data_IF_026360856148
#
_entry.id   IF_026360856148
#
_cell.length_a   1.000
_cell.length_b   1.000
_cell.length_c   1.000
_cell.angle_alpha   90.00
_cell.angle_beta   90.00
_cell.angle_gamma   90.00
#
_symmetry.space_group_name_H-M   'P 1'
#
loop_
_entity.id
_entity.type
_entity.pdbx_description
1 polymer ?
#
# COMPACT_ATOMS: atom_id res chain seq x y z
N UNK A 1 8.38 -21.82 21.05
CA UNK A 1 8.87 -20.56 20.58
C UNK A 1 9.64 -19.85 21.44
N UNK A 2 10.94 -19.27 21.39
CA UNK A 2 11.59 -18.41 21.71
C UNK A 2 11.09 -17.33 20.47
N UNK A 3 10.48 -15.93 21.19
CA UNK A 3 10.31 -14.31 20.66
C UNK A 3 11.05 -14.16 20.04
N UNK A 4 11.81 -14.55 19.52
CA UNK A 4 13.43 -14.06 19.01
C UNK A 4 13.91 -12.52 19.44
N UNK A 5 14.76 -12.38 20.25
CA UNK A 5 15.38 -11.28 20.82
C UNK A 5 16.14 -10.32 19.92
N UNK A 6 15.50 -10.59 18.57
CA UNK A 6 15.82 -9.23 17.35
C UNK A 6 14.52 -8.55 17.60
N UNK A 7 13.04 -9.53 18.15
CA UNK A 7 12.37 -8.30 18.33
C UNK A 7 12.50 -6.72 18.89
N UNK A 8 13.38 -7.33 19.86
CA UNK A 8 13.42 -6.15 21.09
C UNK A 8 14.92 -4.97 20.43
N UNK A 9 15.35 -5.26 19.36
CA UNK A 9 16.18 -4.47 19.07
C UNK A 9 15.58 -3.69 17.52
N UNK A 10 15.11 -4.18 16.72
CA UNK A 10 14.52 -4.02 15.76
C UNK A 10 13.06 -3.02 16.04
N UNK A 11 12.80 -1.51 15.51
CA UNK A 11 11.48 -1.12 15.34
C UNK A 11 11.50 -0.63 13.97
N UNK A 12 10.06 -0.83 13.75
CA UNK A 12 9.28 -0.26 12.43
C UNK A 12 7.54 0.65 12.75
N UNK A 13 8.18 1.16 14.02
CA UNK A 13 7.34 2.31 14.72
C UNK A 13 8.41 3.59 15.26
N UNK A 14 7.47 4.93 16.17
CA UNK A 14 8.05 5.40 16.47
C UNK A 14 9.24 5.27 18.01
N UNK A 15 10.67 5.52 17.87
CA UNK A 15 11.25 5.17 18.92
C UNK A 15 11.05 6.20 19.98
N UNK A 16 10.46 7.17 19.63
CA UNK A 16 10.75 8.72 21.09
C UNK A 16 10.33 8.12 22.19
N UNK A 17 9.92 6.89 22.72
CA UNK A 17 9.86 6.44 24.26
C UNK A 17 11.28 5.80 24.39
N UNK A 18 11.80 5.82 23.57
CA UNK A 18 13.28 4.91 24.01
C UNK A 18 14.29 5.87 24.07
N UNK A 19 13.71 6.69 22.90
CA UNK A 19 14.97 7.92 23.26
C UNK A 19 15.00 8.43 24.70
N UNK A 20 13.41 8.78 24.86
CA UNK A 20 13.24 9.95 26.30
C UNK A 20 14.02 8.46 27.34
N UNK A 21 13.54 7.42 27.38
CA UNK A 21 14.42 6.37 28.48
C UNK A 21 16.05 7.12 28.25
N UNK A 22 16.42 6.47 27.13
CA UNK A 22 17.59 6.56 26.97
C UNK A 22 18.53 7.39 27.65
N UNK A 23 18.03 8.98 27.05
CA UNK A 23 18.71 10.07 27.79
C UNK A 23 18.55 10.47 29.32
N UNK A 24 17.27 9.86 29.37
CA UNK A 24 16.55 10.02 31.30
C UNK A 24 18.09 9.31 31.89
N UNK A 25 18.47 7.97 31.62
CA UNK A 25 19.47 7.08 31.90
C UNK A 25 20.74 7.38 31.76
N UNK A 26 21.35 8.58 31.19
CA UNK A 26 22.23 8.67 30.52
C UNK A 26 23.19 9.45 31.85
N UNK A 27 24.65 8.81 32.60
CA UNK A 27 25.09 9.74 33.34
C UNK A 27 26.60 10.21 33.29
N UNK A 28 26.64 10.64 32.09
CA UNK A 28 27.92 10.90 31.56
C UNK A 28 28.61 11.64 30.34
N UNK A 29 27.44 11.59 29.22
CA UNK A 29 27.15 12.55 27.98
C UNK A 29 26.35 11.55 27.35
N UNK A 30 25.79 13.19 26.42
CA UNK A 30 25.04 12.57 25.36
C UNK A 30 25.74 13.45 24.04
N UNK A 31 25.09 12.76 22.97
CA UNK A 31 25.71 13.35 21.94
C UNK A 31 24.43 12.71 20.86
N UNK A 32 23.89 13.70 19.95
CA UNK A 32 23.06 13.82 19.16
C UNK A 32 23.22 13.86 17.31
N UNK A 33 23.56 13.03 16.51
CA UNK A 33 23.78 13.28 15.37
C UNK A 33 22.52 13.10 14.59
N UNK A 34 22.23 14.02 13.72
CA UNK A 34 20.65 14.15 12.94
C UNK A 34 21.34 15.69 12.55
N UNK A 35 20.66 14.94 10.49
CA UNK A 35 20.31 16.42 9.89
C UNK A 35 19.20 17.16 10.32
N UNK A 36 18.18 16.95 10.67
CA UNK A 36 17.19 17.64 10.92
C UNK A 36 16.37 17.51 12.34
N UNK A 37 16.51 18.44 13.21
CA UNK A 37 15.74 18.19 14.32
C UNK A 37 14.43 19.36 14.29
N UNK A 38 13.68 19.71 15.09
CA UNK A 38 12.49 20.71 16.03
C UNK A 38 12.51 20.70 17.21
N UNK A 39 11.29 21.32 17.51
CA UNK A 39 11.32 21.57 19.34
C UNK A 39 11.44 20.22 20.50
N UNK A 40 11.04 19.14 18.99
CA UNK A 40 10.88 17.81 20.08
C UNK A 40 12.43 17.85 20.62
N UNK A 41 13.27 18.19 19.62
CA UNK A 41 14.80 17.90 20.56
C UNK A 41 14.94 18.70 22.19
N UNK A 42 14.77 19.15 21.77
CA UNK A 42 14.64 20.43 23.34
C UNK A 42 13.90 19.53 24.34
N UNK A 43 12.85 19.11 24.24
CA UNK A 43 11.64 18.35 24.79
C UNK A 43 12.69 16.77 25.47
N UNK A 44 13.43 16.39 24.63
CA UNK A 44 13.88 15.34 24.64
C UNK A 44 15.27 15.47 25.37
N UNK A 45 15.57 16.86 25.36
CA UNK A 45 17.30 17.14 26.13
C UNK A 45 16.35 17.18 27.98
N UNK A 46 15.45 18.14 27.82
CA UNK A 46 14.76 18.01 29.25
C UNK A 46 14.79 16.68 30.20
N UNK A 47 15.04 15.46 29.84
CA UNK A 47 14.44 14.32 30.32
C UNK A 47 15.94 14.07 31.14
N UNK A 48 16.94 14.56 31.05
CA UNK A 48 17.97 14.47 31.49
C UNK A 48 18.50 15.08 33.14
N UNK A 49 19.45 14.43 33.51
CA UNK A 49 20.04 15.36 34.90
C UNK A 49 21.11 16.03 34.47
N UNK A 50 21.89 15.69 33.46
CA UNK A 50 22.97 15.81 32.74
C UNK A 50 23.12 17.46 32.86
N UNK A 51 24.37 18.52 33.22
CA UNK A 51 24.92 19.53 32.80
C UNK A 51 24.75 19.76 31.42
N UNK A 52 24.30 20.69 30.69
CA UNK A 52 24.20 21.50 29.03
C UNK A 52 26.06 21.02 28.43
N UNK A 53 27.04 21.20 29.58
CA UNK A 53 28.27 20.87 28.98
C UNK A 53 28.76 19.35 28.23
N UNK A 54 27.82 18.60 29.03
CA UNK A 54 27.98 17.02 28.61
C UNK A 54 27.05 16.77 27.35
N UNK A 55 26.31 17.86 26.99
CA UNK A 55 25.29 17.34 25.91
C UNK A 55 25.72 18.08 24.18
N UNK A 56 25.74 17.57 23.37
CA UNK A 56 26.23 17.70 22.26
C UNK A 56 25.58 17.04 21.09
N UNK A 57 25.34 18.60 20.38
CA UNK A 57 24.29 18.12 18.79
C UNK A 57 25.04 18.14 17.64
N UNK A 58 25.15 16.90 16.92
CA UNK A 58 26.15 17.42 16.03
C UNK A 58 25.11 17.48 14.71
N UNK A 59 25.37 18.79 13.64
CA UNK A 59 24.04 18.44 12.50
C UNK A 59 25.30 18.60 11.32
N UNK A 60 23.93 18.92 10.24
CA UNK A 60 24.50 18.91 8.64
C UNK A 60 24.11 20.60 8.28
N UNK A 61 24.73 21.71 8.47
CA UNK A 61 24.37 23.15 8.67
C UNK A 61 24.48 23.46 7.55
N UNK A 62 23.70 22.79 6.13
CA UNK A 62 23.96 23.44 4.52
C UNK A 62 22.55 23.96 4.04
N UNK A 63 22.86 24.28 3.15
CA UNK A 63 21.58 24.91 2.31
C UNK A 63 20.38 24.25 2.45
N UNK A 64 20.70 23.19 1.81
CA UNK A 64 19.81 22.43 1.55
C UNK A 64 18.75 21.81 2.77
N UNK A 65 19.62 21.67 3.64
CA UNK A 65 18.83 21.05 5.17
C UNK A 65 18.15 22.60 5.56
N UNK A 66 18.58 23.43 5.30
CA UNK A 66 18.33 25.14 5.70
C UNK A 66 16.78 25.62 5.19
N UNK A 67 16.22 25.37 3.57
CA UNK A 67 15.75 25.82 2.75
C UNK A 67 14.90 24.36 3.35
N UNK A 68 14.30 22.97 3.57
CA UNK A 68 13.44 22.01 3.67
C UNK A 68 13.41 22.06 5.18
N UNK A 69 13.82 22.25 6.47
CA UNK A 69 13.31 22.94 7.28
C UNK A 69 14.21 24.30 7.97
N UNK A 70 13.47 25.32 7.38
CA UNK A 70 13.63 26.97 8.22
C UNK A 70 13.79 27.25 9.56
N UNK A 71 12.60 26.49 9.96
CA UNK A 71 12.29 26.45 11.58
C UNK A 71 13.51 25.63 12.31
N UNK A 72 14.32 24.94 12.16
CA UNK A 72 15.70 24.64 12.65
C UNK A 72 16.35 25.52 12.84
N UNK A 73 16.44 26.41 12.62
CA UNK A 73 17.59 27.68 12.66
C UNK A 73 16.93 28.01 14.11
N UNK A 74 15.42 28.51 14.25
CA UNK A 74 15.48 28.57 15.96
C UNK A 74 15.03 27.90 16.60
N UNK A 75 14.77 26.84 16.53
CA UNK A 75 15.26 25.65 17.38
C UNK A 75 16.67 25.74 17.92
N UNK A 76 18.13 26.06 16.91
CA UNK A 76 19.05 25.96 16.39
C UNK A 76 19.45 26.93 17.73
N UNK A 77 19.32 28.11 17.39
CA UNK A 77 19.25 29.74 18.01
C UNK A 77 18.71 29.58 19.37
N UNK A 78 17.63 28.70 20.27
CA UNK A 78 17.36 28.45 20.79
C UNK A 78 18.18 27.59 21.86
N UNK A 79 18.88 26.30 20.94
CA UNK A 79 19.67 25.06 21.52
C UNK A 79 21.25 25.77 22.20
N UNK A 80 21.35 26.91 21.36
CA UNK A 80 23.21 27.93 21.31
C UNK A 80 22.31 28.62 22.80
N UNK A 81 21.30 29.72 22.58
CA UNK A 81 21.13 30.73 23.64
C UNK A 81 21.00 29.94 24.92
N UNK A 82 20.19 28.46 25.25
CA UNK A 82 20.49 27.96 26.77
C UNK A 82 21.59 27.22 26.90
N UNK A 83 22.74 27.01 26.29
CA UNK A 83 24.06 27.02 26.46
C UNK A 83 24.42 25.69 25.95
N UNK A 84 23.50 24.92 25.34
CA UNK A 84 23.95 23.64 24.46
C UNK A 84 25.26 23.92 23.17
N UNK A 85 25.42 22.97 23.47
CA UNK A 85 26.87 22.79 22.12
C UNK A 85 26.57 21.83 21.06
N UNK A 86 26.54 22.70 19.99
CA UNK A 86 25.87 22.49 18.64
C UNK A 86 27.09 22.64 17.81
N UNK A 87 28.04 21.61 16.84
CA UNK A 87 28.57 21.37 16.13
C UNK A 87 28.01 20.61 14.71
N UNK A 88 29.02 21.23 13.52
CA UNK A 88 28.65 21.39 12.48
C UNK A 88 29.80 20.37 11.39
N UNK A 89 29.03 19.42 10.96
CA UNK A 89 29.37 18.09 10.54
C UNK A 89 28.81 17.93 8.98
N UNK A 90 29.52 18.76 8.34
CA UNK A 90 29.65 18.26 6.55
C UNK A 90 29.33 17.37 5.91
N UNK A 91 27.47 17.22 5.20
CA UNK A 91 27.16 15.93 4.86
C UNK A 91 26.62 14.79 6.01
N UNK A 92 26.90 15.41 7.06
CA UNK A 92 25.33 14.81 8.09
C UNK A 92 24.70 13.94 7.63
N UNK A 93 24.14 12.91 7.42
CA UNK A 93 22.73 11.89 7.54
C UNK A 93 22.44 10.94 8.41
N UNK A 94 23.45 11.17 9.04
CA UNK A 94 23.50 9.96 10.10
C UNK A 94 21.86 10.73 11.23
N UNK A 95 21.49 9.26 12.08
CA UNK A 95 20.29 10.05 12.92
C UNK A 95 20.82 9.08 13.94
N UNK A 96 21.51 9.53 14.66
CA UNK A 96 21.99 8.69 16.07
C UNK A 96 21.56 9.34 17.42
N UNK A 97 21.30 9.04 18.56
CA UNK A 97 21.22 8.73 19.89
C UNK A 97 22.54 8.32 20.64
N UNK A 98 23.60 8.70 20.61
CA UNK A 98 25.04 8.45 21.51
C UNK A 98 24.50 8.60 23.09
N UNK A 99 24.81 7.58 24.19
CA UNK A 99 24.69 8.19 25.38
C UNK A 99 25.98 7.23 25.97
N UNK A 100 26.92 8.23 27.16
CA UNK A 100 27.64 7.57 27.61
C UNK A 100 28.92 6.86 26.73
N UNK A 101 29.14 7.52 25.65
CA UNK A 101 29.73 7.18 24.61
C UNK A 101 29.73 5.78 24.12
N UNK A 102 28.57 5.20 24.38
CA UNK A 102 28.97 3.44 24.51
C UNK A 102 26.79 2.72 24.32
N UNK A 103 26.23 3.38 24.24
CA UNK A 103 24.77 3.47 24.39
C UNK A 103 24.15 4.13 22.82
N UNK A 104 23.63 3.30 21.63
CA UNK A 104 23.71 3.55 21.01
C UNK A 104 21.54 3.11 20.51
N UNK A 105 21.06 4.09 19.71
CA UNK A 105 20.15 3.99 18.59
C UNK A 105 20.01 4.92 17.39
N UNK A 106 20.17 4.06 16.62
CA UNK A 106 20.34 4.44 15.20
C UNK A 106 19.36 3.98 14.28
N UNK A 107 18.87 4.57 13.36
CA UNK A 107 18.07 4.41 12.73
C UNK A 107 17.44 5.52 11.18
N UNK A 108 16.17 5.52 10.45
CA UNK A 108 16.26 6.50 9.70
C UNK A 108 15.02 7.36 10.18
N UNK A 109 14.52 8.09 11.94
CA UNK A 109 13.79 8.53 12.47
C UNK A 109 14.95 9.78 12.67
N UNK A 110 14.07 11.05 12.30
CA UNK A 110 15.29 12.39 12.27
C UNK A 110 14.46 12.76 14.13
N UNK A 111 14.99 14.14 14.63
CA UNK A 111 14.49 14.49 15.94
C UNK A 111 13.57 15.55 15.82
N UNK A 112 12.61 15.26 14.94
CA UNK A 112 11.57 15.86 14.53
C UNK A 112 10.01 15.46 14.99
N UNK A 113 9.50 16.65 15.12
CA UNK A 113 7.52 16.20 15.59
C UNK A 113 7.44 15.37 14.18
N UNK A 114 7.69 16.16 13.25
CA UNK A 114 7.03 15.02 11.57
C UNK A 114 7.48 14.04 11.77
N UNK A 115 8.82 13.51 11.86
CA UNK A 115 9.41 12.07 11.89
C UNK A 115 8.77 11.16 12.59
N UNK A 116 8.14 11.22 13.87
CA UNK A 116 7.06 10.34 14.62
C UNK A 116 6.07 10.19 13.97
N UNK A 117 5.56 10.85 13.26
CA UNK A 117 4.15 10.25 12.58
C UNK A 117 4.48 9.82 11.08
N UNK A 118 6.21 9.29 10.66
CA UNK A 118 6.21 8.86 9.44
C UNK A 118 6.89 7.41 9.36
N UNK A 119 6.52 6.83 8.63
CA UNK A 119 6.88 5.00 8.49
C UNK A 119 8.84 5.31 8.60
N UNK A 120 9.25 5.05 9.74
CA UNK A 120 10.66 5.22 10.02
C UNK A 120 11.07 3.40 11.29
N UNK A 121 12.54 2.51 10.59
CA UNK A 121 12.98 2.24 11.14
C UNK A 121 13.97 2.52 11.76
N UNK A 122 14.20 1.99 13.09
CA UNK A 122 15.36 2.05 14.25
C UNK A 122 15.99 0.78 14.64
N UNK A 123 17.33 0.87 14.35
CA UNK A 123 17.63 -0.13 15.38
C UNK A 123 18.25 0.33 17.28
N UNK A 124 17.50 -0.13 18.00
CA UNK A 124 18.22 -0.02 19.56
C UNK A 124 19.05 -1.54 20.07
N UNK A 125 20.30 -1.15 20.14
CA UNK A 125 21.18 -2.63 20.55
C UNK A 125 20.44 -2.85 22.23
N UNK A 126 20.38 -3.82 22.62
CA UNK A 126 20.22 -4.02 23.64
C UNK A 126 21.44 -4.31 24.69
N UNK A 127 22.70 -4.39 24.14
CA UNK A 127 24.14 -4.17 24.94
C UNK A 127 24.93 -3.18 24.62
N UNK A 128 25.48 -2.55 25.59
CA UNK A 128 26.26 -1.16 25.07
C UNK A 128 27.54 -1.91 24.12
N UNK A 129 27.99 -0.96 23.43
CA UNK A 129 28.96 -0.70 22.18
C UNK A 129 30.19 0.19 21.83
N UNK A 130 30.08 0.42 23.40
CA UNK A 130 31.39 0.92 23.88
C UNK A 130 32.96 0.09 22.96
N UNK A 131 33.66 1.18 22.64
CA UNK A 131 35.10 0.63 22.25
C UNK A 131 34.77 0.48 20.77
N UNK A 132 33.68 -0.14 20.53
CA UNK A 132 33.43 -0.47 18.85
C UNK A 132 33.27 0.67 17.55
N UNK A 133 33.87 -0.29 16.31
CA UNK A 133 34.34 0.93 15.51
C UNK A 133 32.99 2.12 15.12
N UNK A 134 32.19 1.16 15.52
CA UNK A 134 30.76 2.49 14.99
C UNK A 134 30.94 3.45 16.24
N UNK A 135 31.14 3.14 17.67
CA UNK A 135 31.20 3.95 18.08
C UNK A 135 32.28 4.90 18.04
N UNK A 136 33.38 4.79 17.72
CA UNK A 136 35.06 5.59 17.43
C UNK A 136 34.74 5.81 16.28
N UNK A 137 33.87 6.05 14.90
CA UNK A 137 33.62 6.73 13.93
C UNK A 137 33.00 7.78 14.38
N UNK A 138 31.79 7.56 15.35
CA UNK A 138 31.03 8.60 15.42
C UNK A 138 31.35 9.42 17.01
N UNK A 139 32.50 9.35 17.29
CA UNK A 139 33.37 10.16 18.07
C UNK A 139 34.58 10.91 17.31
N UNK A 140 34.89 9.93 16.37
CA UNK A 140 35.78 11.02 15.37
C UNK A 140 34.67 11.76 15.12
N UNK A 141 33.78 11.73 14.01
CA UNK A 141 32.99 12.84 13.41
C UNK A 141 32.34 14.19 14.34
N UNK A 142 32.70 13.41 15.94
CA UNK A 142 32.56 14.48 16.97
C UNK A 142 33.12 15.47 16.91
N UNK A 143 34.64 14.76 17.23
CA UNK A 143 35.90 15.55 17.00
C UNK A 143 36.20 16.12 15.66
N UNK A 144 35.90 16.31 14.93
CA UNK A 144 35.92 16.93 13.73
C UNK A 144 35.50 17.73 13.07
N UNK A 145 33.90 17.68 13.77
CA UNK A 145 33.01 18.84 13.39
C UNK A 145 33.46 20.41 13.72
N UNK A 146 32.81 21.01 13.35
CA UNK A 146 33.01 22.89 13.57
C UNK A 146 32.19 23.04 14.52
N UNK A 147 32.15 24.16 15.52
CA UNK A 147 31.56 24.50 16.56
C UNK A 147 30.49 25.35 15.73
N UNK A 148 29.19 25.89 15.66
CA UNK A 148 28.36 26.51 15.56
C UNK A 148 27.96 27.95 16.84
N UNK A 149 28.51 28.96 16.69
CA UNK A 149 28.18 29.85 17.18
C UNK A 149 26.15 30.75 17.10
N UNK A 150 25.98 31.57 18.15
CA UNK A 150 24.42 32.23 18.01
C UNK A 150 25.06 33.41 16.88
N UNK A 151 26.00 33.69 17.05
CA UNK A 151 25.93 35.01 16.16
C UNK A 151 26.46 34.77 14.68
N UNK A 152 26.66 33.63 13.86
CA UNK A 152 26.59 32.72 12.27
C UNK A 152 24.76 32.48 12.47
N UNK A 153 24.43 31.78 13.47
CA UNK A 153 22.97 32.03 13.43
C UNK A 153 22.08 32.77 13.28
N UNK A 154 22.36 34.14 13.65
CA UNK A 154 21.54 35.00 13.39
C UNK A 154 21.85 35.73 12.08
N UNK A 155 23.11 35.85 11.94
CA UNK A 155 23.54 36.20 10.52
C UNK A 155 22.53 35.07 9.20
N UNK A 156 22.24 34.10 9.36
CA UNK A 156 21.86 33.29 8.69
C UNK A 156 20.29 33.74 8.69
N UNK A 157 19.72 33.51 9.35
CA UNK A 157 17.98 34.53 10.07
C UNK A 157 17.99 35.59 9.64
N UNK A 158 18.70 36.85 9.43
CA UNK A 158 18.77 37.64 8.72
C UNK A 158 18.96 37.69 7.28
N UNK A 159 19.56 37.27 6.27
CA UNK A 159 20.21 37.54 5.04
C UNK A 159 19.78 36.26 4.45
N UNK A 160 18.76 34.95 4.97
CA UNK A 160 18.28 34.19 3.81
C UNK A 160 16.80 34.10 3.99
N UNK A 161 16.07 35.28 5.07
CA UNK A 161 14.74 35.30 5.56
C UNK A 161 13.73 34.95 4.17
N UNK A 162 14.53 36.14 3.49
CA UNK A 162 13.66 36.38 1.54
C UNK A 162 13.55 34.72 1.12
N UNK A 163 14.43 34.51 1.37
CA UNK A 163 15.08 32.72 0.21
C UNK A 163 14.08 32.06 0.82
N UNK A 164 13.99 32.05 2.37
CA UNK A 164 13.16 31.02 3.07
C UNK A 164 11.43 31.09 2.83
N UNK A 165 11.09 32.16 2.24
CA UNK A 165 9.77 32.86 1.79
C UNK A 165 9.56 32.31 0.67
N UNK A 166 10.69 32.74 -0.61
CA UNK A 166 10.60 31.93 -1.92
C UNK A 166 10.42 30.82 -1.93
N UNK A 167 11.22 29.98 -1.22
CA UNK A 167 11.42 28.54 -1.39
C UNK A 167 10.12 27.78 -1.17
N UNK A 168 9.19 28.39 0.10
CA UNK A 168 8.38 27.55 0.69
C UNK A 168 6.92 28.39 -0.64
N UNK A 169 7.11 28.97 -1.02
CA UNK A 169 6.29 29.49 -2.35
C UNK A 169 6.19 28.41 -3.69
N UNK A 170 7.69 28.29 -3.72
CA UNK A 170 8.15 27.17 -5.01
C UNK A 170 7.92 25.91 -4.83
N UNK A 171 8.35 25.42 -3.38
CA UNK A 171 7.70 24.03 -2.60
C UNK A 171 5.89 24.13 -2.81
N UNK A 172 5.54 25.13 -2.62
CA UNK A 172 3.83 24.80 -2.58
C UNK A 172 3.65 24.61 -3.80
N UNK A 173 3.87 25.43 -4.12
CA UNK A 173 3.36 25.76 -6.05
C UNK A 173 3.84 24.39 -6.86
N UNK A 174 4.97 23.36 -6.13
CA UNK A 174 5.52 22.52 -6.95
C UNK A 174 4.43 20.59 -6.54
N UNK A 175 4.08 21.00 -5.29
CA UNK A 175 3.27 19.67 -4.51
C UNK A 175 1.87 19.92 -5.10
N UNK A 176 1.40 21.58 -5.06
CA UNK A 176 -0.06 21.35 -5.98
C UNK A 176 0.03 20.74 -7.25
N UNK A 177 0.79 21.03 -8.02
CA UNK A 177 1.26 21.00 -9.22
C UNK A 177 1.34 19.20 -9.61
N UNK A 178 2.37 18.71 -8.29
CA UNK A 178 2.53 17.29 -8.46
C UNK A 178 1.10 16.25 -8.29
N UNK A 179 0.25 16.99 -7.16
CA UNK A 179 -0.93 16.57 -7.25
C UNK A 179 -1.94 16.23 -8.13
N UNK A 180 -2.03 17.71 -8.61
CA UNK A 180 -2.83 17.73 -9.79
C UNK A 180 -2.52 16.48 -11.28
N UNK A 181 -0.91 16.57 -11.84
CA UNK A 181 -0.37 15.81 -12.50
C UNK A 181 -0.77 14.51 -11.90
N UNK A 182 -0.58 14.12 -10.24
CA UNK A 182 -1.15 12.66 -10.20
C UNK A 182 -2.85 12.61 -10.58
N UNK A 183 -3.79 13.17 -10.10
CA UNK A 183 -4.72 13.24 -10.63
C UNK A 183 -5.43 12.45 -11.68
N UNK A 184 -5.08 14.46 -12.70
CA UNK A 184 -4.98 13.50 -13.84
C UNK A 184 -4.18 12.15 -14.63
N UNK A 185 -3.26 12.29 -13.98
CA UNK A 185 -2.67 10.60 -14.67
C UNK A 185 -3.25 9.25 -14.23
N UNK A 186 -4.23 9.80 -13.19
CA UNK A 186 -5.34 8.46 -12.80
C UNK A 186 -6.51 8.36 -13.44
N UNK A 187 -6.57 9.19 -13.62
CA UNK A 187 -8.04 10.28 -14.53
C UNK A 187 -7.62 9.64 -15.74
N UNK A 188 -6.67 9.65 -16.30
CA UNK A 188 -6.34 8.86 -17.86
C UNK A 188 -6.44 7.61 -17.49
N UNK A 189 -5.43 6.91 -16.69
CA UNK A 189 -5.57 5.21 -16.74
C UNK A 189 -7.55 5.12 -16.69
N UNK A 190 -8.33 5.68 -15.69
CA UNK A 190 -9.30 5.09 -15.43
C UNK A 190 -10.07 5.40 -17.15
N UNK A 191 -10.07 6.42 -17.77
CA UNK A 191 -10.53 6.41 -19.05
C UNK A 191 -10.24 5.41 -19.94
N UNK A 192 -8.76 5.28 -20.05
CA UNK A 192 -8.23 4.17 -20.84
C UNK A 192 -9.01 2.87 -20.70
N UNK A 193 -9.01 2.65 -19.77
CA UNK A 193 -9.56 1.14 -19.19
C UNK A 193 -11.14 1.24 -19.35
N UNK A 194 -11.81 2.00 -19.34
CA UNK A 194 -13.19 2.15 -19.57
C UNK A 194 -13.35 2.15 -21.26
N UNK A 195 -12.68 3.21 -22.02
CA UNK A 195 -12.80 2.79 -23.61
C UNK A 195 -12.41 1.07 -23.68
N UNK A 196 -11.36 0.71 -23.83
CA UNK A 196 -11.03 -0.65 -23.68
C UNK A 196 -12.55 -1.45 -23.22
N UNK A 197 -12.74 -1.62 -22.20
CA UNK A 197 -13.79 -2.23 -21.90
C UNK A 197 -14.98 -2.28 -22.87
N UNK A 198 -15.24 -0.96 -23.20
CA UNK A 198 -16.22 -0.55 -24.20
C UNK A 198 -16.31 -1.29 -25.70
N UNK A 199 -14.77 -1.51 -25.74
CA UNK A 199 -14.30 -1.79 -27.51
C UNK A 199 -14.19 -3.69 -27.40
N UNK A 200 -14.10 -4.00 -26.12
CA UNK A 200 -14.72 -5.22 -25.88
C UNK A 200 -15.98 -5.62 -25.66
N UNK A 201 -16.87 -4.99 -25.32
CA UNK A 201 -18.56 -4.83 -24.79
C UNK A 201 -18.78 -4.94 -26.17
N UNK A 202 -18.25 -4.11 -27.31
CA UNK A 202 -19.49 -4.11 -28.58
C UNK A 202 -18.78 -5.38 -29.44
N UNK A 203 -17.67 -6.01 -29.33
CA UNK A 203 -16.85 -7.23 -29.97
C UNK A 203 -17.75 -8.25 -28.97
N UNK A 204 -18.41 -8.17 -27.88
CA UNK A 204 -18.72 -9.70 -27.36
C UNK A 204 -20.03 -10.32 -27.74
N UNK A 205 -20.40 -11.37 -27.80
CA UNK A 205 -21.58 -12.17 -28.20
C UNK A 205 -22.47 -11.90 -27.53
N UNK A 206 -22.20 -11.98 -26.20
CA UNK A 206 -23.02 -11.99 -25.08
C UNK A 206 -23.86 -10.47 -25.08
N UNK A 207 -25.23 -10.54 -24.85
CA UNK A 207 -26.46 -8.70 -25.00
C UNK A 207 -27.03 -8.89 -23.84
N UNK A 208 -27.84 -8.28 -22.96
CA UNK A 208 -28.89 -8.57 -22.71
C UNK A 208 -30.36 -8.85 -23.34
N UNK A 209 -31.17 -9.74 -22.97
CA UNK A 209 -31.93 -9.74 -24.06
C UNK A 209 -33.22 -8.23 -24.21
N UNK A 210 -32.86 -7.73 -22.85
CA UNK A 210 -33.56 -6.26 -23.34
C UNK A 210 -32.80 -5.00 -23.40
N UNK A 211 -31.62 -4.83 -24.34
CA UNK A 211 -31.01 -4.25 -24.55
C UNK A 211 -29.77 -3.58 -23.33
N UNK A 212 -30.07 -2.34 -22.69
CA UNK A 212 -28.65 -1.95 -21.94
C UNK A 212 -29.32 -1.95 -20.40
N UNK A 213 -29.19 -2.90 -19.66
CA UNK A 213 -29.58 -2.43 -18.17
C UNK A 213 -28.84 -1.54 -17.22
N UNK A 214 -29.81 -0.74 -16.56
CA UNK A 214 -29.48 0.43 -15.95
C UNK A 214 -29.94 -0.05 -14.68
N UNK A 215 -28.89 0.15 -13.20
CA UNK A 215 -29.01 -0.14 -11.89
C UNK A 215 -28.84 1.00 -11.15
N UNK A 216 -29.41 1.29 -9.75
CA UNK A 216 -28.74 2.08 -8.90
C UNK A 216 -28.79 1.46 -7.39
N UNK A 217 -27.93 1.89 -6.85
CA UNK A 217 -27.52 1.54 -5.52
C UNK A 217 -28.51 2.15 -4.45
N UNK A 218 -29.43 1.15 -4.58
CA UNK A 218 -30.74 1.05 -3.64
C UNK A 218 -30.87 0.40 -2.05
N UNK A 219 -31.26 1.60 -1.24
CA UNK A 219 -31.23 0.74 -0.13
C UNK A 219 -32.19 -0.29 0.58
N UNK A 220 -32.05 -1.51 0.80
CA UNK A 220 -33.07 -2.79 0.86
C UNK A 220 -33.40 -2.94 3.15
N UNK A 221 -34.30 -3.08 2.91
CA UNK A 221 -35.12 -3.77 3.91
C UNK A 221 -35.60 -4.91 4.09
N UNK A 222 -34.73 -5.98 4.85
CA UNK A 222 -35.57 -7.27 5.55
C UNK A 222 -35.45 -7.53 6.92
N UNK A 223 -35.83 -8.51 7.24
CA UNK A 223 -35.66 -9.19 8.49
C UNK A 223 -34.55 -9.77 9.49
N UNK A 224 -33.02 -9.27 8.29
CA UNK A 224 -32.02 -9.00 8.80
C UNK A 224 -31.54 -8.00 9.06
N UNK A 225 -32.15 -6.84 8.62
CA UNK A 225 -31.85 -5.34 8.57
C UNK A 225 -31.75 -5.02 7.86
N UNK A 226 -30.70 -3.84 7.46
CA UNK A 226 -30.84 -2.56 6.41
C UNK A 226 -29.56 -3.70 5.59
N UNK A 227 -29.71 -2.96 4.05
CA UNK A 227 -28.74 -3.07 3.50
C UNK A 227 -28.59 -2.49 2.00
N UNK A 228 -27.27 -1.94 1.47
CA UNK A 228 -27.43 -2.09 0.16
C UNK A 228 -27.44 -2.73 -0.51
N UNK A 229 -28.50 -2.62 -2.21
CA UNK A 229 -28.13 -3.50 -3.56
C UNK A 229 -28.51 -2.69 -4.66
N UNK A 230 -27.57 -3.61 -5.94
CA UNK A 230 -27.74 -3.12 -6.92
C UNK A 230 -29.07 -3.49 -8.16
N UNK A 231 -30.35 -2.64 -7.97
CA UNK A 231 -31.24 -2.61 -8.63
C UNK A 231 -31.37 -2.33 -9.74
N UNK A 232 -32.08 -3.19 -10.39
CA UNK A 232 -32.25 -2.45 -11.58
C UNK A 232 -33.32 -2.26 -11.67
N UNK A 233 -34.01 -0.88 -12.96
CA UNK A 233 -35.04 -0.37 -12.99
C UNK A 233 -36.35 -1.67 -13.12
N UNK A 234 -37.40 -1.26 -13.26
CA UNK A 234 -38.78 -2.27 -13.71
C UNK A 234 -38.44 -2.66 -15.18
N UNK A 235 -38.69 -3.90 -15.34
CA UNK A 235 -38.78 -4.59 -16.60
C UNK A 235 -37.27 -5.08 -16.89
N UNK A 236 -36.08 -4.96 -16.37
CA UNK A 236 -35.20 -5.78 -16.43
C UNK A 236 -34.97 -7.30 -15.92
N UNK A 237 -34.65 -8.12 -16.41
CA UNK A 237 -34.41 -9.63 -15.53
C UNK A 237 -32.61 -9.77 -16.19
N UNK A 238 -31.75 -9.63 -14.91
CA UNK A 238 -30.52 -9.97 -15.04
C UNK A 238 -30.04 -11.20 -15.30
N UNK A 239 -30.82 -12.18 -15.44
CA UNK A 239 -31.39 -13.57 -15.57
C UNK A 239 -31.08 -13.97 -16.98
N UNK A 240 -31.60 -12.93 -17.66
CA UNK A 240 -32.03 -13.24 -19.27
C UNK A 240 -30.92 -12.63 -20.26
N UNK A 241 -30.26 -13.08 -21.04
CA UNK A 241 -29.21 -12.78 -22.52
C UNK A 241 -29.61 -13.07 -23.13
N UNK A 242 -28.52 -12.93 -24.41
CA UNK A 242 -28.95 -13.47 -25.41
C UNK A 242 -27.16 -13.46 -26.07
N UNK A 243 -26.85 -14.37 -26.94
CA UNK A 243 -25.60 -14.66 -27.85
C UNK A 243 -26.25 -14.31 -29.02
N UNK A 244 -25.21 -13.31 -29.39
CA UNK A 244 -25.51 -13.21 -31.67
C UNK A 244 -24.67 -14.51 -32.01
N UNK A 245 -25.53 -14.99 -32.79
CA UNK A 245 -24.34 -15.46 -33.98
C UNK A 245 -23.96 -15.54 -35.02
N UNK A 246 -22.89 -16.15 -35.55
CA UNK A 246 -22.02 -15.78 -36.86
C UNK A 246 -22.91 -16.41 -37.73
N UNK A 247 -23.47 -15.51 -38.59
CA UNK A 247 -24.55 -15.02 -39.65
C UNK A 247 -26.15 -14.56 -39.31
N UNK A 248 -26.10 -14.32 -37.85
CA UNK A 248 -27.21 -13.83 -38.06
C UNK A 248 -28.06 -14.51 -37.01
N UNK A 249 -29.47 -13.15 -36.35
CA UNK A 249 -29.87 -13.95 -35.12
C UNK A 249 -29.48 -14.30 -33.59
N UNK A 250 -30.44 -14.80 -32.97
CA UNK A 250 -29.42 -14.23 -31.65
C UNK A 250 -30.29 -15.95 -30.67
N UNK A 251 -29.57 -16.82 -29.79
CA UNK A 251 -30.24 -17.33 -29.28
C UNK A 251 -30.02 -16.96 -27.95
N UNK A 252 -31.02 -17.36 -26.88
CA UNK A 252 -31.00 -17.22 -25.37
C UNK A 252 -29.84 -17.68 -24.17
N UNK A 253 -29.36 -16.79 -23.67
CA UNK A 253 -28.05 -17.21 -22.71
C UNK A 253 -28.16 -16.52 -21.64
N UNK A 254 -28.70 -17.45 -19.91
CA UNK A 254 -29.07 -17.28 -19.02
C UNK A 254 -28.32 -17.61 -18.08
N UNK A 255 -28.01 -16.35 -17.42
CA UNK A 255 -27.34 -16.68 -15.83
C UNK A 255 -28.28 -17.52 -15.08
N UNK A 256 -27.87 -18.13 -13.99
CA UNK A 256 -28.10 -18.98 -13.06
C UNK A 256 -28.53 -18.51 -12.22
N UNK A 257 -29.93 -18.37 -11.38
CA UNK A 257 -30.35 -17.55 -10.26
C UNK A 257 -29.64 -17.73 -9.06
N UNK A 258 -29.31 -16.42 -8.29
CA UNK A 258 -28.65 -16.61 -7.23
C UNK A 258 -26.36 -17.32 -7.37
N UNK A 259 -26.63 -17.59 -8.25
CA UNK A 259 -24.86 -17.31 -8.67
C UNK A 259 -24.37 -16.48 -8.57
N UNK A 260 -22.56 -16.70 -8.29
CA UNK A 260 -21.73 -15.70 -8.37
C UNK A 260 -21.48 -15.64 -9.44
N UNK A 261 -20.78 -14.22 -10.05
CA UNK A 261 -20.68 -14.04 -11.41
C UNK A 261 -18.94 -12.91 -11.81
N UNK A 262 -18.02 -13.53 -12.18
CA UNK A 262 -17.00 -12.47 -11.75
C UNK A 262 -17.65 -11.24 -12.01
N UNK A 263 -16.90 -10.22 -12.03
CA UNK A 263 -17.23 -8.80 -12.87
C UNK A 263 -16.00 -7.46 -12.31
N UNK A 264 -15.97 -6.85 -13.28
CA UNK A 264 -15.10 -5.28 -12.99
C UNK A 264 -15.91 -4.20 -13.12
N UNK A 265 -15.71 -2.89 -12.42
CA UNK A 265 -15.68 -1.83 -12.37
C UNK A 265 -15.09 -1.19 -13.29
N UNK A 266 -15.72 -0.46 -14.38
CA UNK A 266 -14.89 0.09 -15.63
C UNK A 266 -14.25 1.35 -15.08
N UNK A 267 -14.95 1.61 -14.09
CA UNK A 267 -14.51 3.40 -13.45
C UNK A 267 -13.14 3.23 -12.97
N UNK A 268 -12.71 1.92 -11.78
CA UNK A 268 -12.04 1.50 -10.89
C UNK A 268 -10.64 0.84 -11.05
N UNK A 269 -11.70 -0.23 -11.94
CA UNK A 269 -10.87 -1.53 -12.50
C UNK A 269 -11.27 -2.25 -11.50
N UNK A 270 -11.77 -2.30 -10.13
CA UNK A 270 -12.13 -3.10 -8.94
C UNK A 270 -12.71 -4.07 -9.26
N UNK A 271 -12.37 -5.69 -8.94
CA UNK A 271 -13.18 -6.93 -9.50
C UNK A 271 -13.17 -7.24 -8.26
N UNK A 272 -14.29 -8.75 -8.51
CA UNK A 272 -14.97 -9.47 -7.53
C UNK A 272 -15.63 -10.17 -8.03
N UNK A 273 -16.54 -11.33 -7.28
CA UNK A 273 -17.76 -11.71 -7.81
C UNK A 273 -19.50 -11.44 -7.24
N UNK A 274 -19.82 -11.03 -8.45
CA UNK A 274 -21.58 -10.62 -7.83
C UNK A 274 -22.41 -11.31 -7.91
N UNK A 275 -23.67 -11.37 -7.07
CA UNK A 275 -24.41 -12.52 -6.88
C UNK A 275 -25.48 -11.84 -7.42
N UNK A 276 -25.96 -12.37 -8.94
CA UNK A 276 -26.89 -12.27 -9.51
C UNK A 276 -28.25 -12.99 -9.63
N UNK A 277 -29.75 -12.25 -8.63
CA UNK A 277 -30.40 -12.45 -9.04
C UNK A 277 -31.46 -11.85 -10.51
N UNK A 278 -32.68 -11.85 -10.36
CA UNK A 278 -34.00 -11.55 -11.38
C UNK A 278 -33.51 -10.00 -11.33
N UNK A 279 -33.91 -9.36 -10.91
CA UNK A 279 -33.90 -7.51 -10.44
C UNK A 279 -32.59 -6.89 -9.69
N UNK A 280 -31.78 -7.65 -9.33
CA UNK A 280 -31.06 -7.44 -8.45
C UNK A 280 -29.51 -7.93 -8.29
N UNK A 281 -28.48 -7.54 -8.03
CA UNK A 281 -27.10 -8.05 -7.23
C UNK A 281 -27.20 -7.93 -5.54
N UNK A 282 -27.41 -8.81 -4.93
CA UNK A 282 -27.64 -8.69 -3.67
C UNK A 282 -26.02 -8.52 -2.99
N UNK A 283 -25.07 -8.74 -3.49
CA UNK A 283 -23.36 -9.58 -3.31
C UNK A 283 -22.65 -9.23 -3.60
N UNK A 284 -21.45 -8.60 -3.24
CA UNK A 284 -19.61 -8.63 -3.68
C UNK A 284 -18.81 -9.16 -2.87
N UNK A 285 -18.29 -10.29 -3.90
CA UNK A 285 -17.60 -11.19 -2.77
C UNK A 285 -15.95 -10.67 -3.28
N UNK A 286 -15.09 -10.69 -2.46
CA UNK A 286 -13.79 -9.92 -2.27
C UNK A 286 -12.65 -11.46 -2.24
N UNK A 287 -13.45 -12.41 -2.05
CA UNK A 287 -12.54 -13.25 -1.42
C UNK A 287 -13.15 -14.74 -2.03
N UNK A 288 -12.64 -16.08 -2.87
CA UNK A 288 -12.55 -16.93 -2.74
C UNK A 288 -12.07 -17.90 -2.51
N UNK A 289 -12.45 -19.09 -1.71
CA UNK A 289 -11.05 -20.16 -1.43
C UNK A 289 -12.09 -21.12 -1.95
N UNK A 290 -11.42 -22.07 -2.94
CA UNK A 290 -11.94 -23.06 -3.59
C UNK A 290 -11.52 -24.57 -2.69
N UNK A 291 -12.40 -24.99 -2.25
CA UNK A 291 -12.09 -25.89 -0.52
C UNK A 291 -12.35 -27.53 -1.39
N UNK A 292 -13.14 -27.55 -2.35
CA UNK A 292 -13.20 -28.85 -2.91
C UNK A 292 -12.32 -28.59 -4.49
N UNK A 293 -11.40 -27.97 -4.96
CA UNK A 293 -10.58 -27.67 -6.17
C UNK A 293 -9.56 -27.38 -5.67
N UNK A 294 -8.64 -27.84 -6.82
CA UNK A 294 -7.31 -27.40 -6.15
C UNK A 294 -6.73 -27.61 -7.90
N UNK A 295 -5.40 -26.84 -7.90
CA UNK A 295 -4.53 -26.67 -9.18
C UNK A 295 -3.71 -27.87 -8.65
N UNK A 296 -3.23 -28.45 -9.85
CA UNK A 296 -2.28 -29.64 -9.83
C UNK A 296 -1.47 -28.92 -10.95
N UNK A 297 -0.04 -29.00 -10.68
CA UNK A 297 1.09 -28.46 -11.08
C UNK A 297 2.19 -29.27 -11.13
N UNK A 298 2.47 -30.81 -11.84
CA UNK A 298 2.96 -32.01 -11.83
C UNK A 298 3.04 -32.16 -10.45
N UNK A 299 1.88 -32.70 -10.36
CA UNK A 299 1.93 -33.62 -8.91
C UNK A 299 1.71 -32.45 -7.66
N UNK A 300 2.14 -31.29 -7.65
CA UNK A 300 1.67 -30.48 -6.53
C UNK A 300 0.14 -30.51 -6.51
N UNK A 301 -0.23 -30.35 -5.99
CA UNK A 301 -1.49 -30.17 -4.84
C UNK A 301 -1.47 -28.67 -4.93
N UNK A 302 -2.21 -27.98 -4.97
CA UNK A 302 -2.20 -26.57 -4.68
C UNK A 302 -3.91 -25.76 -4.56
N UNK A 303 -4.06 -25.65 -3.06
CA UNK A 303 -4.70 -24.95 -2.52
C UNK A 303 -4.99 -23.58 -3.72
N UNK A 304 -6.42 -22.38 -3.52
CA UNK A 304 -6.18 -21.87 -4.51
C UNK A 304 -7.16 -20.75 -3.60
N UNK A 305 -6.39 -19.68 -3.16
CA UNK A 305 -7.73 -18.75 -3.07
C UNK A 305 -7.31 -17.39 -3.97
N UNK A 306 -9.02 -16.77 -4.21
CA UNK A 306 -8.46 -15.75 -5.56
C UNK A 306 -9.10 -14.75 -4.53
N UNK A 307 -8.06 -13.54 -4.67
CA UNK A 307 -8.76 -12.37 -3.61
C UNK A 307 -8.44 -11.13 -4.56
N UNK A 308 -9.53 -10.13 -4.34
CA UNK A 308 -9.68 -8.66 -5.19
C UNK A 308 -9.49 -7.56 -4.46
N UNK A 309 -8.36 -7.25 -4.70
CA UNK A 309 -7.85 -5.83 -4.06
C UNK A 309 -8.40 -4.71 -4.36
N UNK A 310 -8.56 -3.76 -3.09
CA UNK A 310 -9.33 -2.28 -3.57
C UNK A 310 -8.99 -1.42 -3.51
N UNK A 311 -7.81 -0.99 -3.73
CA UNK A 311 -6.94 -0.14 -3.75
C UNK A 311 -5.80 -0.48 -4.50
N UNK A 312 -4.94 0.46 -5.75
CA UNK A 312 -4.13 0.40 -6.73
C UNK A 312 -4.53 -0.44 -8.28
N UNK A 313 -6.16 -1.01 -8.06
CA UNK A 313 -6.26 -1.80 -8.81
C UNK A 313 -6.28 -1.60 -10.10
N UNK A 314 -5.83 -0.56 -11.03
CA UNK A 314 -5.18 -0.14 -12.25
C UNK A 314 -3.74 -0.49 -12.19
N UNK A 315 -3.35 -0.98 -11.28
CA UNK A 315 -1.66 -1.66 -11.48
C UNK A 315 -1.80 -2.92 -11.28
N UNK A 316 -2.60 -3.49 -10.11
CA UNK A 316 -3.14 -5.43 -10.02
C UNK A 316 -4.68 -5.35 -9.57
N UNK A 317 -5.27 -6.00 -9.81
CA UNK A 317 -7.09 -5.98 -9.50
C UNK A 317 -7.23 -7.91 -9.19
N UNK A 318 -6.24 -8.49 -9.12
CA UNK A 318 -6.94 -9.91 -8.99
C UNK A 318 -5.60 -10.46 -8.27
N UNK A 319 -5.46 -10.98 -7.11
CA UNK A 319 -4.33 -11.46 -6.47
C UNK A 319 -4.75 -13.39 -6.39
N UNK A 320 -3.79 -13.99 -6.51
CA UNK A 320 -4.03 -15.36 -6.75
C UNK A 320 -3.40 -16.06 -6.03
N UNK A 321 -3.40 -16.60 -4.49
CA UNK A 321 -2.60 -17.14 -3.68
C UNK A 321 -2.94 -18.87 -4.04
N UNK A 322 -1.46 -19.11 -4.27
CA UNK A 322 -1.26 -20.98 -4.20
C UNK A 322 -0.76 -21.38 -3.51
N UNK A 323 -1.11 -22.67 -2.60
CA UNK A 323 -0.69 -22.62 -1.33
C UNK A 323 -0.68 -24.49 -1.28
N UNK A 324 0.82 -25.00 -1.24
CA UNK A 324 0.64 -26.15 -0.68
C UNK A 324 0.96 -26.47 1.09
N UNK A 325 0.85 -27.80 1.18
CA UNK A 325 0.71 -27.67 3.10
C UNK A 325 1.93 -27.71 3.15
N UNK A 326 2.91 -28.18 2.63
CA UNK A 326 4.35 -28.69 2.88
C UNK A 326 5.19 -27.66 2.57
N UNK A 327 5.08 -27.57 1.18
CA UNK A 327 6.12 -26.48 0.45
C UNK A 327 6.31 -25.20 1.02
N UNK A 328 5.19 -24.61 0.65
CA UNK A 328 5.22 -22.78 0.68
C UNK A 328 3.73 -22.54 -0.01
N UNK A 329 3.42 -20.98 -0.08
CA UNK A 329 2.90 -20.58 -0.65
C UNK A 329 3.44 -19.03 -1.76
N UNK A 330 2.82 -19.32 -2.91
CA UNK A 330 2.96 -17.99 -3.86
C UNK A 330 2.39 -17.18 -3.41
N UNK A 331 2.02 -15.79 -3.77
CA UNK A 331 1.47 -14.32 -3.62
C UNK A 331 1.27 -14.06 -5.43
N UNK A 332 0.54 -14.57 -6.65
CA UNK A 332 0.58 -13.72 -7.45
C UNK A 332 -0.16 -12.82 -7.66
N UNK A 333 0.27 -11.51 -8.39
CA UNK A 333 -0.79 -10.51 -8.63
C UNK A 333 -0.90 -10.17 -10.28
N UNK A 334 -2.30 -10.04 -10.60
CA UNK A 334 -2.45 -9.98 -11.90
C UNK A 334 -3.12 -8.59 -12.25
N UNK A 335 -2.72 -8.12 -13.20
CA UNK A 335 -3.82 -7.22 -13.44
C UNK A 335 -4.97 -7.87 -15.42
N UNK A 336 -6.08 -8.16 -14.64
CA UNK A 336 -6.83 -8.09 -16.56
C UNK A 336 -7.56 -6.85 -16.38
N UNK A 337 -7.26 -6.65 -17.84
CA UNK A 337 -7.89 -5.16 -18.35
C UNK A 337 -9.61 -5.08 -18.96
N UNK A 338 -9.34 -6.95 -19.14
CA UNK A 338 -10.83 -7.10 -19.73
C UNK A 338 -10.96 -8.74 -20.60
N UNK A 339 -9.69 -9.22 -21.65
CA UNK A 339 -9.75 -9.43 -22.42
C UNK A 339 -7.97 -10.49 -21.97
N UNK A 340 -7.04 -10.26 -20.79
CA UNK A 340 -6.17 -11.04 -20.42
C UNK A 340 -6.16 -10.36 -18.89
N UNK A 341 -5.33 -11.61 -18.28
CA UNK A 341 -4.83 -11.83 -17.34
C UNK A 341 -3.43 -11.56 -17.52
N UNK A 342 -2.58 -10.30 -17.14
CA UNK A 342 -1.42 -9.83 -17.22
C UNK A 342 -0.66 -10.20 -15.78
N UNK A 343 0.31 -10.91 -15.49
CA UNK A 343 0.78 -11.26 -14.26
C UNK A 343 1.83 -10.28 -14.17
N UNK A 344 2.14 -9.10 -12.67
CA UNK A 344 2.35 -7.86 -12.50
C UNK A 344 3.60 -8.13 -11.40
N UNK A 345 3.59 -9.29 -10.47
CA UNK A 345 4.21 -9.71 -9.49
C UNK A 345 3.86 -10.77 -8.95
N UNK A 346 5.19 -11.40 -8.08
CA UNK A 346 4.80 -13.22 -7.51
C UNK A 346 5.69 -12.90 -6.27
N UNK A 347 5.40 -13.72 -5.09
CA UNK A 347 5.90 -13.76 -3.99
C UNK A 347 5.92 -14.90 -3.52
N UNK A 348 7.12 -15.38 -3.05
CA UNK A 348 6.80 -16.64 -2.72
C UNK A 348 7.59 -16.74 -1.03
N UNK A 349 6.70 -17.65 -0.38
CA UNK A 349 6.85 -17.60 1.28
C UNK A 349 7.24 -19.35 1.29
N UNK A 350 8.49 -19.84 1.62
CA UNK A 350 8.92 -21.40 1.56
C UNK A 350 8.90 -21.71 2.98
N UNK A 351 8.56 -23.13 3.07
CA UNK A 351 8.67 -23.97 4.92
C UNK A 351 9.73 -24.81 4.72
N UNK A 352 10.67 -25.15 4.03
CA UNK A 352 11.91 -25.34 4.17
C UNK A 352 13.04 -24.83 3.00
N UNK A 353 14.51 -25.49 3.57
CA UNK A 353 15.35 -24.74 2.41
C UNK A 353 15.48 -26.04 1.71
N UNK A 354 15.47 -27.05 1.55
CA UNK A 354 15.89 -28.07 0.50
C UNK A 354 14.57 -28.19 -0.43
N UNK A 355 13.34 -27.63 -0.19
CA UNK A 355 12.09 -27.27 -1.27
C UNK A 355 12.11 -26.46 -2.09
N UNK A 356 13.31 -25.60 -1.84
CA UNK A 356 13.32 -24.07 -2.53
C UNK A 356 13.43 -24.04 -3.95
N UNK A 357 14.18 -25.16 -4.38
CA UNK A 357 14.43 -24.92 -5.72
C UNK A 357 13.19 -25.65 -6.48
N UNK A 358 12.60 -26.76 -5.82
CA UNK A 358 11.31 -27.43 -6.33
C UNK A 358 10.14 -26.96 -6.66
N UNK A 359 9.37 -26.07 -5.61
CA UNK A 359 8.45 -25.29 -5.19
C UNK A 359 8.32 -24.13 -6.27
N UNK A 360 9.30 -22.79 -5.88
CA UNK A 360 9.17 -22.13 -6.75
C UNK A 360 9.29 -22.28 -8.16
N UNK A 361 10.86 -23.13 -8.67
CA UNK A 361 11.09 -23.43 -10.00
C UNK A 361 9.72 -24.20 -10.81
N UNK A 362 9.52 -25.32 -10.44
CA UNK A 362 8.05 -25.79 -10.58
C UNK A 362 7.22 -24.81 -11.16
N UNK A 363 6.57 -24.35 -10.13
CA UNK A 363 5.64 -22.75 -10.59
C UNK A 363 5.93 -21.63 -11.36
N UNK A 364 7.38 -21.68 -11.74
CA UNK A 364 8.09 -20.83 -12.79
C UNK A 364 7.65 -21.44 -14.12
N UNK A 365 7.90 -22.29 -14.17
CA UNK A 365 8.26 -23.54 -15.15
C UNK A 365 7.20 -23.94 -16.07
N UNK A 366 6.16 -24.18 -14.93
CA UNK A 366 5.09 -25.57 -15.42
C UNK A 366 3.84 -24.42 -14.92
N UNK A 367 4.34 -23.39 -14.60
CA UNK A 367 2.37 -22.46 -14.85
C UNK A 367 2.41 -20.98 -15.08
N UNK A 368 3.37 -20.28 -14.46
CA UNK A 368 3.94 -18.90 -14.67
C UNK A 368 4.34 -18.43 -16.02
N UNK A 369 5.15 -19.66 -16.53
CA UNK A 369 5.77 -19.11 -18.24
C UNK A 369 5.11 -20.08 -19.35
N UNK A 370 4.20 -20.58 -18.44
CA UNK A 370 3.06 -21.56 -19.28
C UNK A 370 1.85 -20.50 -19.78
N UNK A 371 1.41 -19.87 -21.11
CA UNK A 371 0.53 -19.20 -21.11
C UNK A 371 -0.69 -19.58 -21.33
N UNK A 372 -0.61 -21.23 -21.73
CA UNK A 372 -1.73 -21.95 -21.79
C UNK A 372 -2.26 -22.45 -20.11
N UNK A 373 -1.24 -22.76 -19.26
CA UNK A 373 -1.35 -23.08 -17.96
C UNK A 373 -2.26 -21.88 -17.08
N UNK A 374 -1.58 -20.84 -17.42
CA UNK A 374 -2.44 -19.65 -16.88
C UNK A 374 -4.05 -19.45 -17.49
N UNK A 375 -4.20 -19.45 -18.86
CA UNK A 375 -5.26 -19.29 -19.83
C UNK A 375 -6.13 -20.63 -18.89
N UNK A 376 -5.86 -21.88 -18.77
CA UNK A 376 -6.75 -22.98 -18.70
C UNK A 376 -7.45 -22.30 -17.02
N UNK A 377 -6.27 -22.25 -16.18
CA UNK A 377 -6.57 -21.78 -14.75
C UNK A 377 -7.96 -20.35 -14.83
N UNK A 378 -7.35 -19.67 -15.61
CA UNK A 378 -8.23 -18.34 -15.31
C UNK A 378 -9.33 -18.43 -16.00
N UNK A 379 -9.70 -19.70 -17.19
CA UNK A 379 -11.01 -20.01 -17.63
C UNK A 379 -11.53 -21.07 -17.26
N UNK A 380 -11.37 -21.89 -15.73
CA UNK A 380 -12.02 -22.69 -14.87
C UNK A 380 -12.14 -22.07 -13.27
N UNK A 381 -11.49 -21.09 -13.04
CA UNK A 381 -11.46 -20.57 -11.74
C UNK A 381 -12.07 -18.91 -11.37
N UNK A 382 -12.70 -18.86 -13.02
CA UNK A 382 -13.32 -17.48 -13.20
C UNK A 382 -14.97 -17.97 -13.59
N UNK A 383 -15.14 -18.94 -13.38
CA UNK A 383 -16.18 -19.52 -13.51
C UNK A 383 -17.52 -18.66 -12.90
N UNK A 384 -19.03 -19.41 -13.13
CA UNK A 384 -20.13 -18.89 -12.07
C UNK A 384 -20.02 -20.23 -10.87
N UNK A 385 -20.38 -19.75 -9.84
CA UNK A 385 -20.48 -20.76 -8.63
C UNK A 385 -21.74 -20.54 -7.62
N UNK A 386 -21.52 -21.56 -6.65
CA UNK A 386 -22.87 -20.76 -5.65
C UNK A 386 -21.78 -21.18 -4.45
N UNK A 387 -22.30 -20.47 -3.52
CA UNK A 387 -21.77 -20.80 -1.91
C UNK A 387 -22.72 -21.40 -1.49
N UNK A 388 -22.26 -22.51 -0.48
CA UNK A 388 -22.84 -23.17 0.55
C UNK A 388 -23.69 -22.41 1.76
N UNK A 389 -22.51 -21.39 2.42
CA UNK A 389 -23.34 -20.30 3.10
C UNK A 389 -22.64 -19.00 2.56
N UNK A 390 -23.36 -17.90 2.85
CA UNK A 390 -23.13 -16.59 2.14
C UNK A 390 -22.10 -15.96 3.16
N UNK A 391 -22.54 -16.06 4.36
CA UNK A 391 -21.24 -15.35 5.32
C UNK A 391 -22.00 -13.67 5.21
N UNK A 392 -23.10 -13.83 4.95
CA UNK A 392 -24.10 -12.99 4.92
C UNK A 392 -23.90 -11.54 5.51
N UNK A 393 -23.54 -10.98 6.71
CA UNK A 393 -22.75 -9.93 7.51
C UNK A 393 -22.12 -9.05 6.56
N UNK A 394 -21.80 -9.19 5.77
CA UNK A 394 -20.81 -8.22 5.62
C UNK A 394 -21.11 -7.90 3.86
N UNK A 395 -22.05 -7.12 3.83
CA UNK A 395 -22.46 -6.28 2.57
C UNK A 395 -21.94 -5.20 1.97
N UNK A 396 -21.36 -5.56 1.26
CA UNK A 396 -20.16 -4.05 0.97
C UNK A 396 -20.31 -3.27 -0.41
N UNK A 397 -21.31 -3.38 -0.94
CA UNK A 397 -21.48 -2.92 -2.44
C UNK A 397 -21.07 -1.08 -2.55
N UNK A 398 -21.22 -0.48 -1.02
CA UNK A 398 -20.51 0.69 -1.53
C UNK A 398 -19.41 0.79 -1.13
N UNK A 399 -18.73 -0.21 -0.74
CA UNK A 399 -16.90 -0.33 -0.79
C UNK A 399 -16.87 -0.25 -2.94
N UNK A 400 -17.41 -0.95 -3.62
CA UNK A 400 -17.32 -0.95 -4.85
C UNK A 400 -17.89 0.60 -5.89
N UNK A 401 -19.27 1.07 -5.26
CA UNK A 401 -19.92 1.68 -5.90
C UNK A 401 -20.52 3.06 -5.64
N UNK A 402 -19.70 3.90 -5.27
CA UNK A 402 -19.92 4.84 -4.92
C UNK A 402 -21.14 5.84 -5.55
N UNK A 403 -21.21 6.22 -6.80
CA UNK A 403 -22.48 6.29 -7.66
C UNK A 403 -23.67 6.13 -7.13
N UNK A 404 -24.62 6.78 -7.84
CA UNK A 404 -26.13 6.41 -8.06
C UNK A 404 -26.50 5.55 -9.21
N UNK A 405 -25.97 6.07 -10.12
CA UNK A 405 -26.70 4.92 -10.75
C UNK A 405 -25.26 4.16 -12.36
N UNK A 406 -25.89 3.28 -12.33
CA UNK A 406 -24.40 2.12 -13.30
C UNK A 406 -25.79 1.67 -14.30
N UNK A 407 -24.82 1.18 -15.44
CA UNK A 407 -24.68 0.73 -16.49
C UNK A 407 -24.31 -0.91 -16.28
N UNK A 408 -25.32 -1.66 -16.93
CA UNK A 408 -24.98 -3.25 -16.48
C UNK A 408 -24.75 -3.77 -17.80
N UNK A 409 -23.52 -4.60 -18.24
CA UNK A 409 -22.72 -5.34 -19.56
C UNK A 409 -22.25 -6.60 -19.37
N UNK A 410 -22.13 -7.25 -20.24
CA UNK A 410 -21.33 -8.24 -20.16
C UNK A 410 -20.12 -8.69 -21.15
N UNK A 411 -19.07 -8.98 -21.20
CA UNK A 411 -18.06 -9.37 -21.75
C UNK A 411 -17.14 -10.36 -21.47
N UNK A 412 -17.38 -11.29 -22.60
CA UNK A 412 -16.37 -12.65 -22.34
C UNK A 412 -15.21 -12.54 -22.54
N UNK A 413 -14.46 -13.53 -21.62
CA UNK A 413 -13.28 -14.21 -21.31
C UNK A 413 -13.37 -15.92 -21.34
N UNK A 414 -12.73 -16.31 -22.47
CA UNK A 414 -12.26 -17.71 -22.33
C UNK A 414 -13.90 -18.55 -22.18
N UNK A 415 -14.61 -17.96 -22.38
CA UNK A 415 -15.90 -18.97 -22.55
C UNK A 415 -17.17 -18.18 -21.13
N UNK A 416 -16.65 -17.28 -20.22
CA UNK A 416 -16.95 -16.88 -19.15
C UNK A 416 -17.44 -15.89 -19.25
N UNK A 417 -18.42 -15.73 -18.43
CA UNK A 417 -19.00 -14.04 -18.90
C UNK A 417 -18.75 -13.24 -17.81
N UNK A 418 -17.96 -12.36 -17.79
CA UNK A 418 -17.71 -10.83 -17.18
C UNK A 418 -18.52 -9.93 -17.35
N UNK A 419 -19.11 -10.10 -15.84
CA UNK A 419 -20.45 -8.91 -15.74
C UNK A 419 -19.23 -6.95 -15.81
N UNK A 420 -19.80 -6.57 -16.55
CA UNK A 420 -19.13 -4.94 -16.59
C UNK A 420 -19.95 -3.77 -15.78
N UNK A 421 -19.42 -3.62 -14.75
CA UNK A 421 -19.95 -2.48 -14.20
C UNK A 421 -19.87 -1.09 -14.57
N UNK A 422 -20.44 0.06 -15.06
CA UNK A 422 -19.92 1.62 -15.53
C UNK A 422 -20.93 2.46 -15.00
N UNK A 423 -20.32 3.35 -14.18
CA UNK A 423 -21.07 4.50 -13.56
C UNK A 423 -21.47 5.30 -15.19
N UNK A 424 -22.72 5.89 -14.83
CA UNK A 424 -23.37 6.57 -15.85
C UNK A 424 -23.14 8.16 -15.31
N UNK A 425 -22.50 8.62 -16.22
CA UNK A 425 -22.13 9.79 -16.04
C UNK A 425 -22.75 11.01 -16.18
#
# INVERSE_FOLDING_TARGET
>A
MKKVKANRTYHANDVYLKWKKQVAEAEQSITIFTPFFDNLLVTLLKQTKLDKMFITIVTDLNPGSLLEQPKQLKTLKHLLSVGFTVLNAPRLHAKVLLTDDTYITVGSQNFTSYARKSKECTGVPAKPLGDTKIVNTLLEWREDAEPIDEAFVDLLLSELSSQFKQFKKLLKNTEDQFAHLHSQHEEQKRRNLSRHLEEIEKQSSIKLAQGKAYASVDFMINDSGYYYSLVTKPGYDLTHWKVNKLGGGTKPYNFERLHMYPFIVADSGAMGFARIAKTRITYFRRTVRWVNDWLDVEGQRLEITISFPQKNTQNHNVKVKLEHSYLGSCDALFLFSGDAFKLVAKHYTEHSNDAKNSFKANLETNFFNDQEALNAFFGRFFTSFTFKELGIGNKNIRDYLKSSLYKLSVIEFQGNPILVIKQVS
#
